data_IF_325586259837
#
_entry.id   IF_325586259837
#
_cell.length_a   1.000
_cell.length_b   1.000
_cell.length_c   1.000
_cell.angle_alpha   90.00
_cell.angle_beta   90.00
_cell.angle_gamma   90.00
#
_symmetry.space_group_name_H-M   'P 1'
#
loop_
_entity.id
_entity.type
_entity.pdbx_description
1 polymer ?
#
# COMPACT_ATOMS: atom_id res chain seq x y z
N UNK A 1 -21.09 17.30 36.02
CA UNK A 1 -21.06 17.05 34.75
C UNK A 1 -19.65 16.90 33.94
N UNK A 2 -19.09 16.46 35.21
CA UNK A 2 -17.62 15.91 34.84
C UNK A 2 -17.54 14.03 34.45
N UNK A 3 -18.19 13.54 35.16
CA UNK A 3 -18.15 11.72 35.02
C UNK A 3 -19.18 11.57 33.55
N UNK A 4 -19.88 12.45 32.89
CA UNK A 4 -20.68 11.90 31.69
C UNK A 4 -19.76 12.14 30.27
N UNK A 5 -19.13 13.42 30.26
CA UNK A 5 -18.17 13.52 29.27
C UNK A 5 -16.79 12.71 29.23
N UNK A 6 -16.80 11.94 30.59
CA UNK A 6 -15.36 11.18 30.68
C UNK A 6 -16.00 9.28 30.26
N UNK A 7 -17.01 8.82 30.32
CA UNK A 7 -17.57 7.74 30.13
C UNK A 7 -18.30 8.32 28.40
N UNK A 8 -18.59 9.19 27.94
CA UNK A 8 -18.73 9.02 26.59
C UNK A 8 -16.95 8.98 25.90
N UNK A 9 -15.62 9.66 26.21
CA UNK A 9 -14.84 9.64 25.61
C UNK A 9 -14.14 8.36 25.45
N UNK A 10 -14.44 7.34 26.72
CA UNK A 10 -14.14 6.30 26.77
C UNK A 10 -14.82 5.10 25.68
N UNK A 11 -15.85 5.79 25.25
CA UNK A 11 -16.57 4.80 24.55
C UNK A 11 -16.39 5.47 23.26
N UNK A 12 -16.12 6.46 22.82
CA UNK A 12 -15.32 6.84 21.54
C UNK A 12 -14.15 6.56 20.96
N UNK A 13 -13.21 6.20 22.23
CA UNK A 13 -11.54 5.55 21.80
C UNK A 13 -12.03 4.11 22.04
N UNK A 14 -12.96 3.56 22.57
CA UNK A 14 -12.87 1.80 22.38
C UNK A 14 -13.25 1.60 20.56
N UNK A 15 -14.55 2.67 20.50
CA UNK A 15 -14.88 2.47 19.05
C UNK A 15 -13.95 2.77 18.11
N UNK A 16 -13.16 4.06 18.18
CA UNK A 16 -12.20 4.53 17.04
C UNK A 16 -11.22 3.11 17.11
N UNK A 17 -10.53 2.34 18.71
CA UNK A 17 -9.93 1.23 18.51
C UNK A 17 -10.24 0.39 17.76
N UNK A 18 -11.40 -0.35 17.82
CA UNK A 18 -12.03 -1.19 16.88
C UNK A 18 -12.15 -1.40 15.42
N UNK A 19 -12.21 0.30 15.22
CA UNK A 19 -12.30 0.71 13.69
C UNK A 19 -11.20 0.62 13.34
N UNK A 20 -9.87 0.93 13.79
CA UNK A 20 -8.11 1.32 13.56
C UNK A 20 -7.49 -0.25 13.48
N UNK A 21 -8.49 -1.69 14.13
CA UNK A 21 -7.88 -2.88 14.37
C UNK A 21 -8.18 -3.38 13.25
N UNK A 22 -9.70 -3.39 12.96
CA UNK A 22 -10.42 -4.33 11.41
C UNK A 22 -9.82 -3.33 10.34
N UNK A 23 -9.69 -1.64 10.27
CA UNK A 23 -8.91 -1.42 9.08
C UNK A 23 -7.45 -2.21 8.60
N UNK A 24 -6.49 -2.33 10.11
CA UNK A 24 -5.19 -2.85 9.86
C UNK A 24 -5.22 -4.54 9.17
N UNK A 25 -6.46 -5.01 10.26
CA UNK A 25 -6.75 -6.48 9.27
C UNK A 25 -6.81 -6.50 7.58
N UNK A 26 -7.67 -6.23 7.37
CA UNK A 26 -7.85 -5.63 6.26
C UNK A 26 -7.15 -5.33 5.36
N UNK A 27 -6.28 -4.17 5.66
CA UNK A 27 -4.77 -4.08 4.84
C UNK A 27 -4.12 -5.24 4.92
N UNK A 28 -3.49 -5.62 5.88
CA UNK A 28 -2.55 -7.03 5.86
C UNK A 28 -2.94 -8.02 5.09
N UNK A 29 -4.65 -8.60 5.19
CA UNK A 29 -5.45 -9.11 3.98
C UNK A 29 -5.14 -8.94 2.37
N UNK A 30 -4.97 -7.65 2.20
CA UNK A 30 -4.98 -6.81 0.99
C UNK A 30 -3.82 -7.16 0.01
N UNK A 31 -2.74 -6.73 1.41
CA UNK A 31 -1.23 -6.98 1.05
C UNK A 31 -0.86 -8.48 1.05
N UNK A 32 -1.28 -9.15 1.41
CA UNK A 32 -1.06 -10.70 1.63
C UNK A 32 -1.66 -11.09 0.20
N UNK A 33 -2.72 -10.95 -0.30
CA UNK A 33 -3.13 -11.50 -1.55
C UNK A 33 -2.92 -10.60 -2.97
N UNK A 34 -2.11 -8.94 -2.52
CA UNK A 34 -1.53 -8.92 -3.70
C UNK A 34 -0.02 -9.21 -4.10
N UNK A 35 0.57 -9.81 -2.93
CA UNK A 35 2.03 -10.24 -2.98
C UNK A 35 1.61 -11.59 -3.73
N UNK A 36 0.94 -12.55 -3.21
CA UNK A 36 0.62 -13.81 -3.82
C UNK A 36 0.26 -13.51 -5.30
N UNK A 37 -0.52 -12.93 -5.68
CA UNK A 37 -0.64 -12.44 -6.99
C UNK A 37 0.23 -12.12 -7.91
N UNK A 38 1.46 -11.09 -7.44
CA UNK A 38 2.51 -11.02 -8.08
C UNK A 38 3.18 -11.95 -8.33
N UNK A 39 3.64 -12.70 -7.53
CA UNK A 39 4.35 -13.84 -6.95
C UNK A 39 3.52 -14.69 -8.29
N UNK A 40 2.67 -15.39 -7.85
CA UNK A 40 1.97 -16.13 -8.98
C UNK A 40 1.92 -15.71 -10.31
N UNK A 41 2.12 -14.87 -10.81
CA UNK A 41 1.99 -14.11 -12.31
C UNK A 41 3.62 -13.78 -12.49
N UNK A 42 4.26 -13.79 -11.76
CA UNK A 42 5.74 -14.11 -11.62
C UNK A 42 6.28 -15.07 -12.29
N UNK A 43 5.89 -16.29 -11.49
CA UNK A 43 6.16 -17.96 -11.88
C UNK A 43 5.50 -17.85 -13.02
N UNK A 44 4.75 -17.70 -13.47
CA UNK A 44 4.01 -18.22 -14.30
C UNK A 44 4.61 -17.27 -15.98
N UNK A 45 4.72 -16.52 -15.86
CA UNK A 45 5.29 -15.48 -16.72
C UNK A 45 7.07 -16.23 -17.13
N UNK A 46 7.58 -16.66 -15.79
CA UNK A 46 9.17 -16.77 -16.42
C UNK A 46 9.35 -18.54 -16.18
N UNK A 47 8.63 -18.82 -15.35
CA UNK A 47 8.94 -20.85 -15.69
C UNK A 47 7.56 -21.56 -16.21
N UNK A 48 6.63 -20.91 -16.93
CA UNK A 48 5.01 -21.70 -17.48
C UNK A 48 4.83 -22.28 -16.60
N UNK A 49 4.87 -22.31 -15.37
CA UNK A 49 3.97 -23.38 -14.17
C UNK A 49 3.57 -22.50 -13.83
N UNK A 50 1.85 -23.02 -14.26
CA UNK A 50 0.76 -23.20 -13.59
C UNK A 50 0.29 -23.88 -12.32
N UNK A 51 1.30 -23.22 -11.11
CA UNK A 51 0.93 -23.32 -9.78
C UNK A 51 -0.55 -22.66 -9.55
N UNK A 52 -1.43 -23.50 -8.40
CA UNK A 52 -2.40 -22.59 -8.35
C UNK A 52 -2.39 -21.03 -7.40
N UNK A 53 -3.28 -19.93 -7.17
CA UNK A 53 -3.16 -19.18 -6.37
C UNK A 53 -3.20 -19.15 -5.14
N UNK A 54 -4.10 -20.33 -4.53
CA UNK A 54 -4.65 -20.69 -3.59
C UNK A 54 -3.86 -21.04 -2.91
N UNK A 55 -2.38 -21.85 -3.33
CA UNK A 55 -1.51 -22.48 -2.65
C UNK A 55 -0.38 -21.15 -2.53
N UNK A 56 -0.21 -20.42 -3.47
CA UNK A 56 1.27 -19.43 -3.77
C UNK A 56 0.18 -18.15 -2.25
N UNK A 57 -0.91 -18.21 -1.93
CA UNK A 57 -1.49 -17.20 -1.15
C UNK A 57 -0.94 -17.87 0.92
N UNK A 58 -1.00 -19.43 0.74
CA UNK A 58 -0.76 -20.01 1.97
C UNK A 58 1.02 -19.86 2.29
N UNK A 59 1.96 -20.37 1.02
CA UNK A 59 3.11 -20.09 1.44
C UNK A 59 3.60 -18.83 1.68
N UNK A 60 3.03 -17.50 0.63
CA UNK A 60 3.38 -16.09 1.18
C UNK A 60 2.94 -15.46 2.92
N UNK A 61 1.76 -16.50 3.23
CA UNK A 61 1.41 -16.19 4.78
C UNK A 61 2.24 -17.29 5.28
N UNK A 62 2.25 -18.48 5.89
CA UNK A 62 3.38 -18.98 6.37
C UNK A 62 5.03 -18.52 6.16
N UNK A 63 5.36 -17.88 5.39
CA UNK A 63 6.79 -17.24 5.14
C UNK A 63 6.96 -15.82 5.53
N UNK A 64 5.50 -15.26 6.18
CA UNK A 64 5.54 -13.93 6.29
C UNK A 64 5.27 -13.88 7.73
N UNK A 65 4.76 -15.01 8.19
CA UNK A 65 4.18 -15.41 9.62
C UNK A 65 5.82 -15.32 10.54
N UNK A 66 6.67 -15.71 10.65
CA UNK A 66 7.82 -15.90 11.12
C UNK A 66 8.58 -14.07 11.24
N UNK A 67 8.43 -13.59 10.32
CA UNK A 67 8.79 -12.12 10.12
C UNK A 67 7.99 -11.25 11.02
N UNK A 68 6.91 -11.79 11.10
CA UNK A 68 5.75 -10.85 11.81
C UNK A 68 5.91 -11.15 13.38
N UNK A 69 6.73 -12.50 13.59
CA UNK A 69 7.10 -12.69 15.05
C UNK A 69 8.68 -11.80 14.99
N UNK A 70 9.33 -11.35 14.39
CA UNK A 70 10.93 -10.62 14.70
C UNK A 70 10.48 -8.83 15.28
N UNK A 71 11.62 -8.22 16.07
CA UNK A 71 11.22 -7.52 16.74
C UNK A 71 11.22 -6.41 15.79
N UNK A 72 10.39 -5.10 16.77
CA UNK A 72 9.88 -4.06 16.06
C UNK A 72 11.28 -3.49 14.72
N UNK A 73 10.41 -2.69 14.01
CA UNK A 73 10.99 -2.24 12.46
C UNK A 73 12.08 -1.07 12.85
N UNK A 74 12.30 -0.83 14.24
CA UNK A 74 13.52 -0.40 14.36
C UNK A 74 14.67 -1.31 14.20
N UNK A 75 15.06 -2.44 14.43
CA UNK A 75 15.80 -3.32 14.49
C UNK A 75 15.96 -3.56 13.00
N UNK A 76 15.63 -3.62 12.16
CA UNK A 76 15.75 -4.23 11.01
C UNK A 76 15.05 -2.92 9.80
N UNK A 77 16.46 -1.64 10.10
CA UNK A 77 16.05 -1.14 9.29
C UNK A 77 16.54 -0.78 7.87
N UNK A 78 17.42 -1.61 7.48
CA UNK A 78 18.09 -1.95 6.42
C UNK A 78 17.06 -2.56 5.60
N UNK A 79 15.81 -3.71 5.90
CA UNK A 79 15.21 -4.15 5.44
C UNK A 79 14.00 -3.33 4.29
N UNK A 80 13.50 -1.90 5.45
CA UNK A 80 12.84 -0.76 5.24
C UNK A 80 13.47 0.16 3.92
N UNK A 81 14.64 -0.04 3.91
CA UNK A 81 15.46 1.09 3.08
C UNK A 81 15.46 0.04 1.47
N UNK A 82 15.46 -1.25 1.37
CA UNK A 82 15.54 -2.04 0.67
C UNK A 82 14.30 -1.96 0.52
N UNK A 83 13.49 -1.90 0.96
CA UNK A 83 11.43 -1.84 0.29
C UNK A 83 11.89 -0.43 -0.41
N UNK A 84 12.04 0.32 0.03
CA UNK A 84 11.76 1.82 -0.22
C UNK A 84 12.68 1.77 -1.83
N UNK A 85 14.04 1.73 -1.70
CA UNK A 85 14.85 1.30 -3.03
C UNK A 85 13.90 0.93 -4.05
N UNK A 86 13.54 -0.74 -3.73
CA UNK A 86 12.70 -1.53 -4.86
C UNK A 86 11.29 -1.18 -5.80
N UNK A 87 11.06 -0.42 -4.43
CA UNK A 87 9.30 0.12 -5.03
C UNK A 87 9.47 0.95 -5.72
N UNK A 88 10.90 2.12 -5.69
CA UNK A 88 11.44 3.38 -6.16
C UNK A 88 11.91 2.81 -7.55
N UNK A 89 12.59 1.77 -8.05
CA UNK A 89 12.58 1.30 -9.15
C UNK A 89 11.76 0.71 -10.14
N UNK A 90 11.09 -0.37 -9.07
CA UNK A 90 9.68 -0.85 -9.87
C UNK A 90 8.59 0.40 -10.47
N UNK A 91 8.63 1.76 -9.90
CA UNK A 91 7.73 2.58 -10.42
C UNK A 91 8.85 3.17 -11.83
N UNK A 92 9.52 2.82 -11.84
CA UNK A 92 10.06 3.58 -13.26
C UNK A 92 10.21 2.43 -13.69
N UNK A 93 10.62 1.49 -13.77
CA UNK A 93 10.30 -0.02 -14.51
C UNK A 93 8.81 0.28 -15.37
N UNK A 94 7.47 0.26 -14.15
CA UNK A 94 6.45 0.44 -14.59
C UNK A 94 6.36 1.29 -15.97
N UNK A 95 6.95 2.84 -15.63
CA UNK A 95 6.55 3.85 -16.53
C UNK A 95 7.50 3.75 -17.74
N UNK A 96 8.13 3.07 -17.89
CA UNK A 96 9.11 2.89 -18.64
C UNK A 96 8.22 2.11 -19.62
N UNK A 97 7.81 0.70 -19.36
CA UNK A 97 7.31 -0.18 -19.85
C UNK A 97 5.90 0.16 -20.17
N UNK A 98 5.37 1.13 -19.59
CA UNK A 98 4.32 1.62 -20.29
C UNK A 98 3.97 2.65 -21.48
N UNK A 99 5.61 3.40 -21.34
CA UNK A 99 5.59 4.39 -22.24
C UNK A 99 6.10 3.71 -23.70
N UNK A 100 6.69 2.07 -23.46
CA UNK A 100 6.42 1.42 -24.43
C UNK A 100 5.98 0.39 -24.97
N UNK A 101 4.69 0.04 -24.29
CA UNK A 101 3.62 -0.61 -24.75
C UNK A 101 2.65 0.35 -25.32
N UNK A 102 2.67 1.70 -24.86
CA UNK A 102 1.56 2.66 -25.18
C UNK A 102 1.35 2.41 -27.42
N UNK A 103 2.46 2.96 -28.11
CA UNK A 103 2.02 2.35 -29.65
C UNK A 103 1.45 0.94 -30.16
N UNK A 104 1.25 0.20 -29.08
CA UNK A 104 0.96 -1.16 -29.63
C UNK A 104 -0.87 -0.83 -28.62
N UNK A 105 -0.80 -0.52 -27.64
CA UNK A 105 -1.83 -0.46 -26.78
C UNK A 105 -2.78 0.82 -27.25
N UNK A 106 -2.50 1.55 -26.98
CA UNK A 106 -3.48 2.71 -28.10
C UNK A 106 -4.65 2.64 -28.64
N UNK A 107 -4.13 1.83 -30.21
CA UNK A 107 -5.49 1.40 -30.85
C UNK A 107 -6.04 0.65 -30.45
N UNK A 108 -6.38 -0.32 -29.35
CA UNK A 108 -7.01 -1.22 -29.41
C UNK A 108 -7.25 -0.93 -27.53
N UNK A 109 -7.67 0.35 -27.36
CA UNK A 109 -7.60 0.78 -25.90
C UNK A 109 -9.59 0.96 -25.98
N UNK A 110 -9.83 0.37 -25.37
CA UNK A 110 -11.60 0.68 -24.93
C UNK A 110 -12.16 1.58 -24.43
N UNK A 111 -12.46 2.52 -24.97
CA UNK A 111 -13.19 3.48 -23.96
C UNK A 111 -14.02 2.79 -23.33
N UNK A 112 -14.18 3.63 -21.99
CA UNK A 112 -14.81 2.92 -20.81
C UNK A 112 -16.41 3.49 -21.30
N UNK A 113 -17.17 2.90 -22.10
CA UNK A 113 -18.02 4.04 -23.04
C UNK A 113 -19.52 3.61 -21.57
N UNK A 114 -19.76 3.00 -20.80
CA UNK A 114 -20.65 2.63 -20.12
C UNK A 114 -20.22 2.71 -18.65
N UNK A 115 -21.23 3.55 -17.88
CA UNK A 115 -21.54 3.53 -16.39
C UNK A 115 -21.55 2.29 -15.89
N UNK A 116 -20.85 2.06 -15.28
CA UNK A 116 -20.31 0.39 -14.85
C UNK A 116 -20.10 0.97 -12.77
N UNK A 117 -21.00 1.28 -12.33
CA UNK A 117 -21.08 1.22 -10.64
C UNK A 117 -19.78 0.57 -10.13
N UNK A 118 -19.85 -0.32 -10.06
CA UNK A 118 -18.61 -1.72 -9.69
C UNK A 118 -17.28 -0.65 -10.46
N UNK A 119 -17.10 -0.92 -11.45
CA UNK A 119 -15.51 -0.31 -11.75
C UNK A 119 -15.62 1.19 -11.18
N UNK A 120 -16.44 2.39 -11.03
CA UNK A 120 -16.21 2.83 -10.15
C UNK A 120 -15.76 2.68 -8.69
N UNK A 121 -16.67 2.26 -8.52
CA UNK A 121 -16.33 1.70 -6.62
C UNK A 121 -15.00 0.80 -6.54
N UNK A 122 -14.96 0.35 -7.61
CA UNK A 122 -13.50 -0.49 -7.51
C UNK A 122 -12.02 0.41 -7.32
N UNK A 123 -12.40 1.51 -8.34
CA UNK A 123 -11.18 2.78 -8.71
C UNK A 123 -11.17 3.47 -7.44
N UNK A 124 -12.21 3.34 -6.65
CA UNK A 124 -12.17 5.04 -5.58
C UNK A 124 -11.64 3.89 -4.54
N UNK A 125 -12.45 2.90 -4.26
CA UNK A 125 -11.84 1.80 -2.89
C UNK A 125 -10.07 1.69 -3.38
N UNK A 126 -9.45 1.47 -4.72
CA UNK A 126 -8.38 1.40 -4.53
C UNK A 126 -7.62 2.79 -4.13
N UNK A 127 -8.15 4.07 -4.97
CA UNK A 127 -7.25 5.48 -4.57
C UNK A 127 -7.77 5.53 -2.93
N UNK A 128 -8.75 4.86 -2.75
CA UNK A 128 -8.41 5.54 -0.73
C UNK A 128 -7.67 4.34 0.05
N UNK A 129 -7.20 3.49 -0.49
CA UNK A 129 -5.99 2.34 -0.07
C UNK A 129 -5.16 2.70 0.04
N UNK A 130 -4.98 3.64 -1.23
CA UNK A 130 -3.18 4.22 -1.55
C UNK A 130 -2.82 5.21 -0.72
N UNK A 131 -3.78 5.91 -0.59
CA UNK A 131 -3.57 6.90 0.45
C UNK A 131 -4.07 6.97 2.13
N UNK A 132 -4.66 5.60 2.29
CA UNK A 132 -4.63 5.43 3.65
C UNK A 132 -3.45 5.28 4.52
N UNK A 133 -2.96 5.12 5.59
CA UNK A 133 -2.21 5.12 6.44
C UNK A 133 -1.59 5.42 7.41
N UNK A 134 -2.34 6.33 7.98
CA UNK A 134 -2.44 7.90 8.68
C UNK A 134 -2.96 7.09 10.04
N UNK A 135 -3.32 5.83 10.23
CA UNK A 135 -3.51 5.52 11.44
C UNK A 135 -1.99 4.80 11.90
N UNK A 136 -0.89 4.48 11.66
CA UNK A 136 0.21 3.71 11.82
C UNK A 136 0.86 5.05 12.33
N UNK A 137 0.66 6.69 12.03
CA UNK A 137 1.70 7.34 12.65
C UNK A 137 1.90 7.17 14.20
N UNK A 138 1.16 7.04 14.97
CA UNK A 138 1.15 7.00 16.51
C UNK A 138 2.29 5.77 16.63
N UNK A 139 2.43 4.67 16.16
CA UNK A 139 3.57 3.78 16.17
C UNK A 139 4.98 4.05 15.38
N UNK A 140 4.92 4.76 14.46
CA UNK A 140 5.61 5.04 13.86
C UNK A 140 6.42 6.31 14.95
N UNK A 141 6.15 7.62 15.46
CA UNK A 141 6.18 8.16 16.01
C UNK A 141 6.60 7.54 17.73
N UNK A 142 6.27 6.17 18.41
CA UNK A 142 7.15 5.72 18.96
C UNK A 142 8.18 5.03 18.93
N UNK A 143 8.83 4.09 17.37
CA UNK A 143 9.20 3.90 16.85
C UNK A 143 10.88 4.64 16.55
N UNK A 144 10.44 6.08 16.60
CA UNK A 144 11.50 6.91 15.70
C UNK A 144 12.36 7.83 17.10
N UNK A 145 13.53 7.53 16.52
CA UNK A 145 14.59 7.81 17.67
C UNK A 145 14.73 9.37 17.83
N UNK A 146 14.10 10.37 17.32
CA UNK A 146 13.73 11.59 17.04
C UNK A 146 12.07 11.96 16.89
N UNK A 147 11.27 12.02 17.43
CA UNK A 147 9.67 12.19 17.36
C UNK A 147 9.56 13.38 16.91
N UNK A 148 10.25 14.30 17.27
CA UNK A 148 10.49 16.04 17.13
C UNK A 148 10.55 16.39 15.83
N UNK A 149 10.75 15.23 14.83
CA UNK A 149 11.09 15.71 13.50
C UNK A 149 10.44 14.75 12.70
N UNK A 150 9.10 14.25 13.57
CA UNK A 150 8.00 13.63 12.53
C UNK A 150 7.50 14.66 11.67
N UNK A 151 7.23 15.71 12.22
CA UNK A 151 6.49 16.83 10.64
C UNK A 151 7.24 16.89 9.49
N UNK A 152 8.22 17.13 9.56
CA UNK A 152 9.25 17.60 8.39
C UNK A 152 9.81 15.98 7.48
N UNK A 153 9.57 15.03 8.38
CA UNK A 153 10.08 13.50 7.84
C UNK A 153 8.44 13.47 6.64
N UNK A 154 7.33 13.65 7.15
CA UNK A 154 6.02 13.15 6.78
C UNK A 154 5.82 14.44 5.72
N UNK A 155 6.05 15.53 5.68
CA UNK A 155 6.17 16.28 4.68
C UNK A 155 6.88 16.15 3.16
N UNK A 156 8.61 15.74 3.46
CA UNK A 156 9.13 14.95 2.72
C UNK A 156 8.59 13.68 1.92
N UNK A 157 8.02 12.70 2.64
CA UNK A 157 7.77 11.34 2.25
C UNK A 157 6.17 12.48 1.12
N UNK A 158 5.14 12.95 1.76
CA UNK A 158 4.24 13.53 0.49
C UNK A 158 4.21 14.53 -0.12
N UNK A 159 5.12 14.89 -0.04
CA UNK A 159 6.06 15.58 -0.93
C UNK A 159 7.00 15.23 -1.87
N UNK A 160 7.29 14.39 -1.83
CA UNK A 160 8.12 13.37 -2.86
C UNK A 160 7.64 12.79 -3.63
N UNK A 161 6.09 12.29 -3.21
CA UNK A 161 5.32 11.84 -4.36
C UNK A 161 4.51 12.81 -4.95
N UNK A 162 4.11 14.12 -4.46
CA UNK A 162 3.74 14.96 -5.51
C UNK A 162 4.59 15.59 -6.81
N UNK A 163 6.24 16.14 -6.17
CA UNK A 163 7.07 16.49 -7.21
C UNK A 163 7.03 14.87 -8.27
N UNK A 164 6.58 13.75 -8.30
CA UNK A 164 6.90 12.99 -9.21
C UNK A 164 5.50 13.20 -9.98
N UNK A 165 4.59 13.34 -9.39
CA UNK A 165 3.51 13.53 -10.65
C UNK A 165 3.52 14.40 -11.24
N UNK A 166 3.65 15.82 -10.60
CA UNK A 166 3.81 16.97 -11.74
C UNK A 166 4.66 16.65 -12.47
N UNK A 167 6.06 16.15 -12.63
CA UNK A 167 6.87 16.01 -13.50
C UNK A 167 6.68 15.60 -14.94
N UNK A 168 5.48 14.37 -14.58
CA UNK A 168 4.41 13.43 -16.05
C UNK A 168 3.35 14.00 -16.50
N UNK A 169 3.25 15.14 -15.95
CA UNK A 169 1.80 16.31 -16.63
C UNK A 169 2.30 17.05 -17.26
N UNK A 170 3.45 17.67 -17.35
CA UNK A 170 3.92 18.50 -18.15
C UNK A 170 4.65 17.63 -19.38
N UNK A 171 4.77 16.55 -19.35
CA UNK A 171 4.77 15.16 -20.74
C UNK A 171 4.05 14.85 -21.55
N UNK A 172 2.88 15.29 -21.02
CA UNK A 172 1.90 14.78 -21.76
C UNK A 172 0.55 16.05 -22.07
N UNK A 173 1.11 17.18 -22.25
CA UNK A 173 0.31 18.63 -22.77
C UNK A 173 0.97 18.92 -23.84
#
# INVERSE_FOLDING_TARGET
MSGVFTKKVCCFRHFASVCIDTTQFGIAVVFLLLSAKNIHDFINAFFGAEISFCYIILVVGACLLPVTFLKSPQDFWWAVVLAMVTTTCALFLVMIGAVLDYPTCAPVRGTNQKFVASNYLMALGTYLFAYGGHSAFPTILHDMEKPYHFTRSAIFAFAGNIFRQSSNISVTV
#
